data_IF_974714701433
#
_entry.id   IF_974714701433
#
_cell.length_a   1.000
_cell.length_b   1.000
_cell.length_c   1.000
_cell.angle_alpha   90.00
_cell.angle_beta   90.00
_cell.angle_gamma   90.00
#
_symmetry.space_group_name_H-M   'P 1'
#
loop_
_entity.id
_entity.type
_entity.pdbx_description
1 polymer ?
#
# COMPACT_ATOMS: atom_id res chain seq x y z
N UNK A 1 8.33 -4.05 7.82
CA UNK A 1 7.27 -3.09 8.65
C UNK A 1 8.30 -2.13 9.64
N UNK A 2 7.50 -1.02 9.68
CA UNK A 2 8.69 -0.04 10.41
C UNK A 2 7.52 -0.03 11.81
N UNK A 3 8.43 -0.73 12.85
CA UNK A 3 8.14 -0.75 14.45
C UNK A 3 8.04 0.39 15.07
N UNK A 4 9.14 1.63 14.14
CA UNK A 4 9.79 2.90 14.72
C UNK A 4 9.16 3.99 14.18
N UNK A 5 8.46 4.20 12.98
CA UNK A 5 7.42 4.89 12.22
C UNK A 5 6.32 5.41 13.32
N UNK A 6 6.02 6.63 12.76
CA UNK A 6 4.64 7.69 13.25
C UNK A 6 3.55 6.63 14.07
N UNK A 7 3.02 6.05 13.01
CA UNK A 7 1.46 5.20 12.87
C UNK A 7 2.12 4.28 14.35
N UNK A 8 3.31 3.38 14.99
CA UNK A 8 3.24 2.74 16.20
C UNK A 8 3.64 3.80 17.43
N UNK A 9 3.96 4.48 16.93
CA UNK A 9 4.16 5.83 18.30
C UNK A 9 2.71 6.75 18.68
N UNK A 10 2.14 6.66 17.36
CA UNK A 10 0.38 6.98 17.70
C UNK A 10 -0.12 6.56 18.41
N UNK A 11 -0.13 5.26 18.03
CA UNK A 11 -0.67 4.27 18.91
C UNK A 11 -0.19 4.33 20.58
N UNK A 12 1.15 4.19 20.72
CA UNK A 12 1.32 4.07 21.92
C UNK A 12 1.40 5.17 22.87
N UNK A 13 0.94 6.63 22.12
CA UNK A 13 0.20 8.06 22.86
C UNK A 13 -1.16 7.59 22.93
N UNK A 14 -1.68 7.28 21.93
CA UNK A 14 -3.79 7.20 22.26
C UNK A 14 -4.08 6.35 23.03
N UNK A 15 -3.13 5.25 23.07
CA UNK A 15 -3.72 4.12 23.70
C UNK A 15 -3.17 3.50 24.98
N UNK A 16 -2.43 4.54 25.39
CA UNK A 16 -1.30 3.82 26.37
C UNK A 16 -0.43 2.54 26.71
N UNK A 17 -0.24 1.75 25.11
CA UNK A 17 0.46 0.47 24.92
C UNK A 17 2.10 0.98 25.07
N UNK A 18 2.58 -0.18 25.62
CA UNK A 18 4.28 -0.54 25.50
C UNK A 18 4.13 -0.75 23.99
N UNK A 19 5.62 -0.67 23.74
CA UNK A 19 6.38 -1.01 22.21
C UNK A 19 5.93 -2.54 22.10
N UNK A 20 6.43 -3.21 23.20
CA UNK A 20 6.36 -4.96 22.85
C UNK A 20 4.73 -5.25 23.27
N UNK A 21 3.66 -4.83 23.17
CA UNK A 21 2.03 -4.74 23.47
C UNK A 21 1.51 -4.60 21.68
N UNK A 22 2.07 -3.80 20.85
CA UNK A 22 1.72 -3.54 19.66
C UNK A 22 1.90 -4.80 18.98
N UNK A 23 0.60 -5.17 18.28
CA UNK A 23 0.63 -6.48 17.29
C UNK A 23 0.19 -5.89 15.83
N UNK A 24 0.93 -7.03 14.68
CA UNK A 24 0.44 -6.62 13.56
C UNK A 24 -0.99 -5.90 13.32
N UNK A 25 -1.71 -6.97 13.84
CA UNK A 25 -3.33 -6.20 13.72
C UNK A 25 -3.61 -4.56 13.84
N UNK A 26 -2.61 -4.08 14.97
CA UNK A 26 -2.68 -2.67 15.26
C UNK A 26 -2.59 -1.94 13.91
N UNK A 27 -1.50 -2.32 13.47
CA UNK A 27 -0.36 -2.07 11.96
C UNK A 27 -1.19 -1.91 10.73
N UNK A 28 -2.15 -3.16 11.19
CA UNK A 28 -2.55 -3.47 9.32
C UNK A 28 -3.64 -2.77 8.84
N UNK A 29 -3.55 -2.03 7.26
CA UNK A 29 -4.60 -1.81 6.80
C UNK A 29 -5.84 -2.46 6.90
N UNK A 30 -7.22 -2.51 7.50
CA UNK A 30 -8.37 -2.82 6.95
C UNK A 30 -8.61 -3.93 5.46
N UNK A 31 -8.90 -5.29 5.25
CA UNK A 31 -9.33 -5.75 3.80
C UNK A 31 -10.25 -4.96 2.96
N UNK A 32 -11.03 -4.10 4.02
CA UNK A 32 -11.82 -3.08 3.50
C UNK A 32 -11.36 -2.19 2.51
N UNK A 33 -9.81 -1.48 3.15
CA UNK A 33 -9.55 -0.38 2.21
C UNK A 33 -8.62 -1.07 1.48
N UNK A 34 -8.07 -2.21 1.46
CA UNK A 34 -6.95 -2.41 0.36
C UNK A 34 -7.51 -2.50 -0.94
N UNK A 35 -6.42 -1.97 -1.77
CA UNK A 35 -6.76 -2.20 -3.26
C UNK A 35 -6.51 -3.81 -3.88
N UNK A 36 -7.36 -4.15 -4.13
CA UNK A 36 -6.99 -5.58 -4.84
C UNK A 36 -7.53 -5.98 -6.24
N UNK A 37 -6.63 -6.38 -6.81
CA UNK A 37 -6.61 -7.59 -8.31
C UNK A 37 -7.47 -8.81 -8.49
N UNK A 38 -8.45 -8.46 -9.08
CA UNK A 38 -8.48 -9.97 -9.67
C UNK A 38 -7.75 -10.72 -10.73
N UNK A 39 -7.40 -11.62 -10.23
CA UNK A 39 -6.49 -12.40 -11.16
C UNK A 39 -6.94 -13.10 -12.63
N UNK A 40 -7.88 -13.05 -12.57
CA UNK A 40 -8.52 -13.44 -14.34
C UNK A 40 -8.55 -12.15 -15.25
N UNK A 41 -8.47 -10.90 -14.28
CA UNK A 41 -8.00 -9.74 -15.30
C UNK A 41 -6.81 -9.74 -15.20
N UNK A 42 -5.67 -10.29 -14.78
CA UNK A 42 -4.26 -10.08 -15.42
C UNK A 42 -4.17 -10.55 -16.30
N UNK A 43 -4.66 -11.89 -16.59
CA UNK A 43 -4.70 -12.89 -17.49
C UNK A 43 -4.55 -12.20 -19.00
N UNK A 44 -4.55 -11.12 -19.02
CA UNK A 44 -5.15 -10.40 -20.40
C UNK A 44 -3.98 -8.91 -20.21
N UNK A 45 -3.63 -9.10 -18.98
CA UNK A 45 -3.09 -7.07 -18.68
C UNK A 45 -1.86 -7.32 -19.19
N UNK A 46 -1.76 -6.23 -19.47
CA UNK A 46 -0.27 -5.54 -19.78
C UNK A 46 0.32 -5.08 -19.01
N UNK A 47 1.94 -5.05 -18.73
CA UNK A 47 2.50 -4.25 -17.35
C UNK A 47 2.06 -2.88 -17.58
N UNK A 48 1.72 -1.83 -18.39
CA UNK A 48 1.17 -0.62 -18.61
C UNK A 48 0.00 -0.47 -18.43
N UNK A 49 -0.92 -1.49 -18.17
CA UNK A 49 -2.01 -1.47 -17.22
C UNK A 49 -2.44 -1.62 -16.00
N UNK A 50 -1.40 -2.51 -15.66
CA UNK A 50 -1.10 -1.98 -13.83
C UNK A 50 -0.30 -1.30 -13.29
N UNK A 51 0.40 -0.62 -14.07
CA UNK A 51 1.28 0.52 -13.76
C UNK A 51 0.39 1.83 -13.72
N UNK A 52 -0.87 2.10 -14.74
CA UNK A 52 -1.52 3.16 -14.65
C UNK A 52 -2.84 2.76 -13.67
N UNK A 53 -2.85 1.17 -13.12
CA UNK A 53 -3.88 1.15 -12.48
C UNK A 53 -3.03 1.66 -10.60
N UNK A 54 -2.23 1.26 -10.82
CA UNK A 54 -1.76 1.62 -9.21
C UNK A 54 -1.56 3.46 -9.31
N UNK A 55 -1.33 3.80 -10.60
CA UNK A 55 -1.25 5.08 -10.72
C UNK A 55 -2.69 6.18 -10.50
N UNK A 56 -3.41 5.34 -10.84
CA UNK A 56 -5.11 5.93 -10.28
C UNK A 56 -5.11 5.59 -9.16
N UNK A 57 -4.68 4.49 -8.62
CA UNK A 57 -5.16 4.80 -6.82
C UNK A 57 -4.58 5.66 -6.37
N UNK A 58 -3.08 5.88 -6.68
CA UNK A 58 -2.26 6.77 -6.35
C UNK A 58 -1.27 6.01 -4.78
N UNK A 59 -1.36 4.57 -5.37
CA UNK A 59 -0.70 3.58 -4.36
C UNK A 59 0.63 2.91 -4.55
N UNK A 60 1.31 2.90 -4.08
CA UNK A 60 2.31 1.62 -4.09
C UNK A 60 2.20 0.31 -5.09
N UNK A 61 1.39 -0.65 -4.22
CA UNK A 61 0.89 -2.00 -4.20
C UNK A 61 -0.48 -2.32 -4.36
N UNK A 62 -0.73 -3.38 -4.85
CA UNK A 62 -1.88 -3.82 -5.26
C UNK A 62 -1.78 -5.31 -4.88
N UNK A 63 -2.71 -5.64 -4.39
CA UNK A 63 -2.72 -7.52 -3.55
C UNK A 63 -3.67 -7.94 -5.03
N UNK A 64 -3.30 -9.48 -5.15
CA UNK A 64 -4.29 -9.54 -6.44
C UNK A 64 -4.84 -11.16 -5.65
N UNK A 65 -5.81 -11.35 -6.17
CA UNK A 65 -7.09 -11.89 -4.93
C UNK A 65 -7.14 -13.51 -6.18
N UNK A 66 -7.34 -14.27 -6.21
CA UNK A 66 -8.46 -15.42 -6.75
C UNK A 66 -9.04 -16.59 -5.69
N UNK A 67 -10.00 -16.32 -6.04
CA UNK A 67 -11.30 -17.41 -4.98
C UNK A 67 -10.94 -17.23 -3.75
N UNK A 68 -11.36 -16.16 -2.81
CA UNK A 68 -10.89 -15.35 -1.71
C UNK A 68 -9.69 -16.01 -1.09
N UNK A 69 -8.72 -15.85 -1.76
CA UNK A 69 -7.42 -16.48 -1.43
C UNK A 69 -6.08 -15.44 -2.12
N UNK A 70 -5.18 -14.95 -1.48
CA UNK A 70 -4.19 -13.80 -2.18
C UNK A 70 -2.92 -14.86 -3.04
N UNK A 71 -3.27 -14.30 -4.73
CA UNK A 71 -2.33 -15.36 -5.04
C UNK A 71 -0.55 -14.26 -5.59
N UNK A 72 -1.00 -13.25 -4.74
CA UNK A 72 0.48 -12.34 -4.51
C UNK A 72 0.58 -11.05 -4.79
N UNK A 73 1.26 -9.97 -4.97
CA UNK A 73 1.22 -8.79 -4.86
C UNK A 73 2.08 -8.54 -6.03
N UNK A 74 1.39 -6.70 -6.60
CA UNK A 74 2.48 -6.14 -7.34
C UNK A 74 2.98 -4.96 -6.76
N UNK A 75 3.86 -4.56 -6.84
CA UNK A 75 4.80 -3.59 -6.55
C UNK A 75 5.22 -2.58 -7.17
N UNK A 76 4.76 -1.33 -7.08
CA UNK A 76 5.53 -0.12 -8.87
C UNK A 76 6.93 -0.05 -8.35
N UNK A 77 7.93 -0.43 -7.45
CA UNK A 77 9.06 0.09 -7.68
C UNK A 77 9.65 -1.28 -8.30
N UNK A 78 9.29 -2.42 -7.42
CA UNK A 78 9.72 -3.72 -8.42
C UNK A 78 9.21 -3.74 -10.33
N UNK A 79 8.11 -3.08 -10.61
CA UNK A 79 8.33 -2.98 -11.87
C UNK A 79 8.70 -2.16 -12.38
N UNK A 80 9.31 -1.28 -12.21
CA UNK A 80 9.89 0.33 -12.43
C UNK A 80 11.21 -0.66 -12.36
N UNK A 81 11.89 -1.25 -11.58
CA UNK A 81 12.48 -1.76 -11.53
C UNK A 81 13.02 -3.33 -12.62
N UNK A 82 12.20 -3.82 -13.28
CA UNK A 82 11.95 -4.53 -13.99
C UNK A 82 12.33 -3.86 -15.87
N UNK A 83 11.70 -2.68 -15.80
CA UNK A 83 11.92 -1.82 -16.98
C UNK A 83 13.27 -1.52 -16.95
N UNK A 84 13.48 -1.40 -16.05
CA UNK A 84 14.68 -0.07 -16.24
C UNK A 84 14.18 1.45 -16.19
N UNK A 85 13.10 1.33 -16.10
CA UNK A 85 12.63 3.23 -16.08
C UNK A 85 11.59 3.25 -15.15
N UNK A 86 12.20 4.65 -14.59
CA UNK A 86 11.43 5.42 -13.48
C UNK A 86 9.45 5.53 -13.46
N UNK A 87 9.35 4.77 -12.31
CA UNK A 87 7.65 4.62 -12.43
C UNK A 87 8.09 5.60 -11.39
N UNK A 88 7.65 6.96 -11.47
CA UNK A 88 6.65 8.28 -10.78
C UNK A 88 5.82 7.83 -10.11
N UNK A 89 5.41 7.33 -8.78
CA UNK A 89 3.63 7.90 -8.78
C UNK A 89 3.99 8.81 -7.88
N UNK A 90 2.90 9.42 -8.30
CA UNK A 90 2.10 10.59 -7.41
C UNK A 90 1.56 10.17 -6.32
N UNK A 91 1.97 10.54 -5.02
CA UNK A 91 1.20 10.43 -3.71
C UNK A 91 0.31 11.62 -3.60
N UNK A 92 -0.90 11.94 -4.53
CA UNK A 92 -1.77 12.58 -4.30
C UNK A 92 -2.41 12.48 -2.73
N UNK A 93 -1.58 13.19 -2.00
CA UNK A 93 -2.47 13.49 -0.54
C UNK A 93 -4.07 14.10 -0.62
N UNK A 94 -4.70 13.07 -0.69
CA UNK A 94 -6.31 13.16 -0.70
C UNK A 94 -7.16 14.15 0.03
N UNK A 95 -6.38 14.56 1.09
CA UNK A 95 -7.23 14.94 2.27
C UNK A 95 -5.83 16.04 3.09
N UNK A 96 -6.20 17.80 3.62
CA UNK A 96 -5.85 18.11 4.16
C UNK A 96 -4.79 17.40 5.22
N UNK A 97 -5.49 16.99 5.64
CA UNK A 97 -4.59 16.12 7.20
C UNK A 97 -3.72 15.18 6.42
N UNK A 98 -3.46 14.44 5.45
CA UNK A 98 -2.45 13.96 4.48
C UNK A 98 -1.47 14.80 4.10
N UNK A 99 -1.24 16.07 3.86
CA UNK A 99 -0.48 17.35 3.25
C UNK A 99 0.16 17.12 4.89
N UNK A 100 -0.70 17.72 5.67
CA UNK A 100 0.18 18.24 6.66
C UNK A 100 1.03 16.79 7.76
N UNK A 101 0.90 15.66 7.11
CA UNK A 101 1.75 14.60 7.65
C UNK A 101 2.67 14.35 7.08
N UNK A 102 3.01 14.88 5.61
CA UNK A 102 3.96 14.91 4.74
C UNK A 102 4.98 16.17 5.17
N UNK A 103 4.89 17.27 5.33
CA UNK A 103 5.65 18.11 6.05
C UNK A 103 6.36 18.48 7.43
N UNK A 104 5.89 17.14 8.22
CA UNK A 104 6.22 17.17 9.59
C UNK A 104 7.62 15.88 9.73
#
# INVERSE_FOLDING_TARGET
>A
VDILGEKPLRLLQDRGLRRNEITAADLMTPQQELDVLAFQTLLSAKVGHIVSTLKSWGRQHAVVVENNAVRGLFSASQIARSLGVPVHMTEVARTFAEIEAILH
#
